data_IF_926039568490
#
_entry.id   IF_926039568490
#
_cell.length_a   1.000
_cell.length_b   1.000
_cell.length_c   1.000
_cell.angle_alpha   90.00
_cell.angle_beta   90.00
_cell.angle_gamma   90.00
#
_symmetry.space_group_name_H-M   'P 1'
#
loop_
_entity.id
_entity.type
_entity.pdbx_description
1 polymer ?
#
# COMPACT_ATOMS: atom_id res chain seq x y z
N UNK A 1 14.54 16.21 -34.06
CA UNK A 1 14.89 15.80 -32.34
C UNK A 1 14.11 14.47 -32.25
N UNK A 2 15.09 13.54 -31.89
CA UNK A 2 14.63 12.08 -31.26
C UNK A 2 13.72 12.51 -29.48
N UNK A 3 12.25 12.54 -29.74
CA UNK A 3 11.87 12.17 -28.64
C UNK A 3 12.33 10.96 -27.54
N UNK A 4 12.86 11.26 -26.53
CA UNK A 4 12.97 10.43 -25.14
C UNK A 4 11.73 9.65 -25.24
N UNK A 5 12.28 8.25 -25.86
CA UNK A 5 12.01 7.01 -25.51
C UNK A 5 12.05 7.29 -23.81
N UNK A 6 10.60 7.33 -23.15
CA UNK A 6 10.78 7.28 -21.69
C UNK A 6 10.75 5.30 -21.46
N UNK A 7 11.76 4.99 -20.58
CA UNK A 7 11.69 3.84 -20.63
C UNK A 7 10.52 2.92 -19.56
N UNK A 8 10.53 1.92 -19.96
CA UNK A 8 8.62 1.00 -19.13
C UNK A 8 9.56 1.13 -16.94
N UNK A 9 10.66 1.05 -17.25
CA UNK A 9 11.36 1.30 -15.73
C UNK A 9 10.85 2.89 -15.02
N UNK A 10 11.54 3.45 -16.21
CA UNK A 10 10.89 5.23 -15.42
C UNK A 10 9.29 5.16 -15.74
N UNK A 11 8.43 4.81 -16.45
CA UNK A 11 6.90 4.84 -16.07
C UNK A 11 6.67 4.12 -14.77
N UNK A 12 7.37 2.58 -14.12
CA UNK A 12 6.84 1.84 -13.10
C UNK A 12 7.34 2.90 -12.09
N UNK A 13 8.51 3.30 -11.86
CA UNK A 13 9.00 3.95 -10.90
C UNK A 13 7.99 5.53 -10.56
N UNK A 14 7.66 6.16 -11.84
CA UNK A 14 7.03 7.07 -11.87
C UNK A 14 5.61 6.96 -11.28
N UNK A 15 5.64 5.89 -11.62
CA UNK A 15 3.43 5.68 -11.14
C UNK A 15 3.74 4.84 -9.50
N UNK A 16 4.31 4.56 -8.88
CA UNK A 16 5.25 3.89 -7.72
C UNK A 16 5.28 5.34 -7.10
N UNK A 17 6.02 6.14 -7.37
CA UNK A 17 6.21 7.16 -6.68
C UNK A 17 5.00 8.11 -6.65
N UNK A 18 4.10 8.43 -7.31
CA UNK A 18 2.99 9.06 -7.39
C UNK A 18 1.85 8.70 -6.68
N UNK A 19 1.48 7.14 -6.96
CA UNK A 19 0.76 6.74 -5.83
C UNK A 19 1.35 7.07 -4.20
N UNK A 20 2.69 6.78 -4.22
CA UNK A 20 3.20 6.70 -2.11
C UNK A 20 2.58 8.43 -2.15
N UNK A 21 3.06 9.15 -3.04
CA UNK A 21 2.84 10.67 -2.85
C UNK A 21 1.59 10.99 -2.72
N UNK A 22 0.44 10.44 -3.34
CA UNK A 22 -0.70 10.90 -3.36
C UNK A 22 -1.07 10.10 -1.64
N UNK A 23 -0.71 9.23 -1.57
CA UNK A 23 -1.19 8.34 -0.05
C UNK A 23 -0.81 9.09 0.81
N UNK A 24 -0.13 9.57 1.17
CA UNK A 24 0.77 10.84 1.94
C UNK A 24 0.03 12.17 2.09
N UNK A 25 -0.25 12.30 1.08
CA UNK A 25 -1.13 14.22 1.28
C UNK A 25 -2.72 13.12 1.20
N UNK A 26 -3.26 12.26 0.71
CA UNK A 26 -4.88 11.97 0.84
C UNK A 26 -4.99 11.61 2.58
N UNK A 27 -4.25 10.55 2.82
CA UNK A 27 -4.19 9.77 4.45
C UNK A 27 -3.85 10.68 5.39
N UNK A 28 -4.16 10.09 6.54
CA UNK A 28 -3.53 10.49 8.06
C UNK A 28 -2.37 10.03 7.98
N UNK A 29 -1.56 10.66 8.71
CA UNK A 29 -0.40 10.61 9.04
C UNK A 29 -0.35 9.75 10.45
N UNK A 30 0.09 8.26 9.98
CA UNK A 30 -0.05 7.28 11.61
C UNK A 30 1.60 7.06 12.39
N UNK A 31 2.52 8.28 11.95
CA UNK A 31 3.43 8.03 12.37
C UNK A 31 3.63 8.44 14.03
N UNK A 32 4.06 7.87 14.50
CA UNK A 32 3.91 7.91 16.32
C UNK A 32 5.04 9.19 16.46
N UNK A 33 4.71 10.00 17.69
CA UNK A 33 5.34 11.08 17.97
C UNK A 33 6.67 11.11 17.95
N UNK A 34 7.54 11.62 17.87
CA UNK A 34 9.00 11.43 18.67
C UNK A 34 9.02 12.87 19.66
N UNK A 35 9.44 12.36 20.61
CA UNK A 35 9.44 13.56 21.73
C UNK A 35 10.76 14.36 21.74
N UNK A 36 11.50 13.65 20.70
CA UNK A 36 13.18 14.49 20.47
C UNK A 36 12.77 15.33 19.38
N UNK A 37 12.09 15.83 18.46
CA UNK A 37 11.92 16.42 17.56
C UNK A 37 10.93 17.56 17.88
N UNK A 38 10.72 18.72 18.33
CA UNK A 38 10.10 19.76 18.99
C UNK A 38 9.12 20.28 17.81
N UNK A 39 9.60 20.29 16.88
CA UNK A 39 8.90 21.18 15.16
C UNK A 39 8.48 19.88 14.65
N UNK A 40 8.07 18.48 14.77
CA UNK A 40 8.27 17.53 13.77
C UNK A 40 9.10 17.17 12.82
N UNK A 41 9.25 16.10 12.45
CA UNK A 41 9.67 15.01 11.50
C UNK A 41 9.38 15.19 10.07
N UNK A 42 10.09 15.60 8.98
CA UNK A 42 9.50 16.02 7.51
C UNK A 42 9.19 14.85 6.95
N UNK A 43 9.35 13.21 7.78
CA UNK A 43 8.43 12.16 6.86
C UNK A 43 7.20 12.04 7.38
N UNK A 44 6.84 11.25 6.57
CA UNK A 44 4.98 11.09 6.53
C UNK A 44 5.01 9.29 6.76
N UNK A 45 4.37 8.65 7.02
CA UNK A 45 3.80 7.54 7.14
C UNK A 45 2.34 7.50 6.76
N UNK A 46 1.75 6.27 6.22
CA UNK A 46 0.38 6.15 6.36
C UNK A 46 0.45 4.76 5.86
N UNK A 47 -0.62 4.45 6.98
CA UNK A 47 -1.34 2.75 6.86
C UNK A 47 -2.74 2.57 6.00
N UNK A 48 -2.04 1.56 4.99
CA UNK A 48 -3.58 1.19 4.23
C UNK A 48 -3.28 -0.40 4.70
N UNK A 49 -4.68 -0.97 4.70
CA UNK A 49 -4.84 -1.85 4.77
C UNK A 49 -5.70 -2.22 6.28
N UNK A 50 -5.76 -3.52 7.09
CA UNK A 50 -6.28 -3.70 8.46
C UNK A 50 -5.72 -2.71 9.23
N UNK A 51 -6.54 -2.48 10.35
CA UNK A 51 -6.11 -1.65 11.61
C UNK A 51 -7.10 -1.97 12.94
N UNK A 52 -6.70 -1.85 13.99
CA UNK A 52 -7.04 -2.37 15.02
C UNK A 52 -7.85 -0.97 15.82
N UNK A 53 -8.00 -0.01 15.31
CA UNK A 53 -9.13 1.11 15.14
C UNK A 53 -8.12 1.81 16.09
N UNK A 54 -9.33 2.73 16.94
CA UNK A 54 -8.34 3.78 17.95
C UNK A 54 -8.00 3.02 19.21
N UNK A 55 -7.56 3.47 19.89
CA UNK A 55 -6.64 2.81 21.59
C UNK A 55 -7.87 2.73 22.15
N UNK A 56 -8.92 3.62 22.12
CA UNK A 56 -10.29 3.54 23.37
C UNK A 56 -10.92 3.08 22.68
N UNK A 57 -11.24 2.75 21.54
CA UNK A 57 -12.62 1.94 20.66
C UNK A 57 -11.66 0.91 19.75
N UNK A 58 -11.25 -0.38 20.40
CA UNK A 58 -10.72 -0.91 19.72
C UNK A 58 -11.65 -2.09 18.34
N UNK A 59 -11.32 -1.85 17.15
CA UNK A 59 -11.85 -2.53 16.26
C UNK A 59 -11.63 -3.11 15.55
N UNK A 60 -11.18 -3.94 14.80
CA UNK A 60 -10.44 -4.58 13.80
C UNK A 60 -11.47 -4.34 12.57
N UNK A 61 -10.55 -3.72 11.36
CA UNK A 61 -11.85 -3.79 10.28
C UNK A 61 -10.36 -2.94 9.20
N UNK A 62 -11.07 -2.36 8.32
CA UNK A 62 -10.04 -2.07 6.94
C UNK A 62 -10.04 -0.22 7.74
N UNK A 63 -8.61 0.30 7.19
CA UNK A 63 -8.69 1.51 8.06
C UNK A 63 -9.46 2.45 7.13
N UNK A 64 -10.15 3.57 7.49
CA UNK A 64 -10.45 4.56 7.07
C UNK A 64 -9.73 6.03 7.06
N UNK A 65 -8.58 6.13 6.44
CA UNK A 65 -7.45 6.33 6.98
C UNK A 65 -7.21 7.81 5.94
N UNK A 66 -8.56 8.08 4.83
CA UNK A 66 -8.69 9.74 4.08
C UNK A 66 -9.14 10.70 5.06
N UNK A 67 -8.08 11.28 4.86
CA UNK A 67 -8.36 13.02 5.31
C UNK A 67 -8.90 13.57 4.90
N UNK A 68 -8.92 13.97 3.25
CA UNK A 68 -9.74 14.48 2.80
C UNK A 68 -11.30 13.86 2.30
N UNK A 69 -12.49 14.09 1.90
CA UNK A 69 -13.71 13.71 1.00
C UNK A 69 -12.93 13.76 -0.42
N UNK A 70 -13.24 12.61 -1.40
CA UNK A 70 -13.21 12.18 -2.53
C UNK A 70 -14.09 11.72 -3.07
N UNK A 71 -14.53 11.58 -4.29
CA UNK A 71 -15.39 10.43 -5.28
C UNK A 71 -14.86 9.24 -4.59
N UNK A 72 -15.95 8.15 -4.84
CA UNK A 72 -16.25 6.64 -4.74
C UNK A 72 -14.96 6.20 -5.78
N UNK A 73 -15.37 6.98 -6.80
CA UNK A 73 -14.17 6.82 -7.72
C UNK A 73 -12.79 6.88 -7.44
N UNK A 74 -12.51 7.60 -7.31
CA UNK A 74 -10.96 8.47 -6.31
C UNK A 74 -10.65 7.37 -5.50
N UNK A 75 -11.43 7.04 -4.64
CA UNK A 75 -11.21 5.96 -3.54
C UNK A 75 -10.60 4.47 -4.02
N UNK A 76 -11.72 4.45 -4.92
CA UNK A 76 -11.80 2.99 -5.38
C UNK A 76 -10.18 2.67 -6.42
N UNK A 77 -10.10 3.69 -6.93
CA UNK A 77 -8.54 3.68 -8.01
C UNK A 77 -7.24 3.63 -7.04
N UNK A 78 -7.34 4.83 -6.04
CA UNK A 78 -6.15 4.67 -5.08
C UNK A 78 -5.84 3.49 -4.58
N UNK A 79 -7.34 2.95 -3.74
CA UNK A 79 -6.90 1.84 -3.60
C UNK A 79 -6.44 0.35 -4.07
N UNK A 80 -6.70 0.23 -5.40
CA UNK A 80 -6.59 -0.14 -7.03
C UNK A 80 -5.27 0.07 -6.55
N UNK A 81 -4.60 1.33 -7.10
CA UNK A 81 -3.26 1.21 -7.00
C UNK A 81 -2.38 0.77 -5.67
N UNK A 82 -2.95 0.87 -4.62
CA UNK A 82 -1.96 0.73 -3.22
C UNK A 82 -1.97 -0.86 -3.03
N UNK A 83 -3.30 -1.64 -3.41
CA UNK A 83 -3.28 -3.64 -3.69
C UNK A 83 -1.94 -3.81 -4.75
N UNK A 84 -1.89 -2.99 -6.03
CA UNK A 84 -1.07 -3.57 -6.70
C UNK A 84 0.26 -3.15 -6.50
N UNK A 85 0.71 -2.02 -5.99
CA UNK A 85 1.90 -1.83 -5.44
C UNK A 85 2.53 -2.84 -3.67
N UNK A 86 1.55 -2.85 -3.12
CA UNK A 86 1.44 -4.10 -2.51
C UNK A 86 1.87 -5.54 -2.69
N UNK A 87 0.85 -5.97 -3.62
CA UNK A 87 1.44 -7.23 -4.43
C UNK A 87 2.40 -6.84 -5.28
N UNK A 88 2.87 -6.26 -5.63
CA UNK A 88 4.09 -6.51 -6.49
C UNK A 88 5.61 -6.51 -5.51
N UNK A 89 5.30 -5.39 -4.68
CA UNK A 89 6.17 -5.59 -3.43
C UNK A 89 6.43 -7.04 -2.79
N UNK A 90 5.35 -7.76 -2.55
CA UNK A 90 5.01 -8.91 -1.89
C UNK A 90 5.36 -9.87 -2.74
N UNK A 91 5.33 -10.03 -4.34
CA UNK A 91 5.59 -10.91 -5.12
C UNK A 91 6.82 -10.77 -5.12
N UNK A 92 7.82 -9.80 -5.18
CA UNK A 92 9.49 -9.33 -5.08
C UNK A 92 10.08 -10.11 -3.44
N UNK A 93 9.03 -9.73 -2.35
CA UNK A 93 9.78 -10.01 -0.79
C UNK A 93 9.47 -11.63 -1.14
N UNK A 94 8.63 -12.74 -1.58
CA UNK A 94 8.77 -13.47 -1.55
C UNK A 94 9.40 -14.67 -2.86
N UNK A 95 9.93 -13.93 -3.74
CA UNK A 95 10.79 -14.14 -4.91
C UNK A 95 12.00 -14.36 -4.09
N UNK A 96 12.51 -13.48 -3.41
CA UNK A 96 13.95 -13.09 -2.87
C UNK A 96 14.09 -13.63 -1.16
N UNK A 97 13.34 -14.05 -0.64
CA UNK A 97 13.43 -13.89 0.56
C UNK A 97 13.53 -15.94 1.00
N UNK A 98 14.48 -16.22 2.16
CA UNK A 98 14.19 -17.52 1.96
C UNK A 98 12.99 -18.26 2.54
N UNK A 99 12.01 -19.08 1.90
CA UNK A 99 11.16 -19.79 2.50
C UNK A 99 10.49 -20.38 3.86
N UNK A 100 11.82 -20.73 4.70
CA UNK A 100 11.44 -20.32 6.02
C UNK A 100 11.27 -19.49 6.77
N UNK A 101 11.56 -17.89 6.33
CA UNK A 101 10.84 -16.39 6.35
C UNK A 101 9.78 -16.88 6.00
N UNK A 102 9.06 -16.89 4.96
CA UNK A 102 7.74 -16.62 4.35
C UNK A 102 6.85 -17.42 4.82
N UNK A 103 6.82 -18.22 4.75
CA UNK A 103 6.05 -19.34 5.19
C UNK A 103 5.57 -19.39 6.50
N UNK A 104 6.26 -19.23 7.72
CA UNK A 104 5.60 -18.87 8.88
C UNK A 104 4.79 -17.86 8.81
N UNK A 105 4.95 -16.71 8.10
CA UNK A 105 4.12 -15.49 8.13
C UNK A 105 2.73 -15.89 7.54
N UNK A 106 2.68 -16.91 6.21
CA UNK A 106 1.26 -16.74 5.23
C UNK A 106 0.67 -17.81 6.46
N UNK A 107 1.22 -19.07 6.76
CA UNK A 107 0.80 -19.75 7.59
C UNK A 107 -0.21 -19.45 8.58
N UNK A 108 0.31 -18.67 9.40
CA UNK A 108 0.08 -17.52 10.44
C UNK A 108 -1.35 -17.03 9.83
N UNK A 109 -1.20 -15.93 9.20
CA UNK A 109 -2.29 -15.49 8.37
C UNK A 109 -3.57 -16.33 8.20
N UNK A 110 -3.12 -17.37 7.40
CA UNK A 110 -4.06 -18.23 7.26
C UNK A 110 -4.76 -19.16 8.16
N UNK A 111 -4.18 -19.63 9.17
CA UNK A 111 -4.72 -20.07 10.47
C UNK A 111 -5.57 -18.94 11.21
N UNK A 112 -4.99 -17.84 11.25
CA UNK A 112 -5.90 -16.77 11.84
C UNK A 112 -7.11 -16.07 10.74
N UNK A 113 -7.56 -16.80 9.88
CA UNK A 113 -8.53 -16.50 8.90
C UNK A 113 -7.98 -14.92 8.87
N UNK A 114 -6.80 -14.08 8.68
CA UNK A 114 -6.84 -13.03 8.67
C UNK A 114 -6.45 -12.64 7.07
N UNK A 115 -7.97 -12.08 6.46
CA UNK A 115 -7.52 -11.49 5.21
C UNK A 115 -6.20 -10.99 4.79
N UNK A 116 -6.14 -11.39 3.18
CA UNK A 116 -4.77 -10.48 2.29
C UNK A 116 -5.33 -8.93 2.51
N UNK A 117 -4.33 -7.95 1.92
CA UNK A 117 -4.32 -6.46 1.33
C UNK A 117 -6.10 -6.57 1.04
N UNK A 118 -6.57 -5.42 1.26
CA UNK A 118 -7.74 -5.09 1.24
C UNK A 118 -8.24 -3.68 1.71
N UNK A 119 -9.36 -2.71 1.56
CA UNK A 119 -9.93 -1.46 1.77
C UNK A 119 -11.64 -1.86 2.00
N UNK A 120 -11.66 -0.82 2.49
CA UNK A 120 -13.33 -0.37 2.59
C UNK A 120 -14.21 -0.51 1.30
N UNK A 121 -12.94 -0.07 0.08
CA UNK A 121 -13.67 0.95 -1.16
C UNK A 121 -12.53 -0.43 -2.52
N UNK A 122 -12.19 -1.33 -2.24
CA UNK A 122 -11.81 -2.36 -2.66
C UNK A 122 -11.82 -3.88 -1.94
N UNK A 123 -12.68 -4.78 -2.33
CA UNK A 123 -13.06 -6.17 -1.38
C UNK A 123 -11.74 -6.63 -1.44
N UNK A 124 -11.55 -7.68 -0.34
CA UNK A 124 -11.00 -8.56 -0.08
C UNK A 124 -11.07 -9.96 -1.56
N UNK A 125 -9.48 -10.53 -2.17
CA UNK A 125 -9.89 -11.20 -2.65
C UNK A 125 -8.07 -11.51 -3.52
N UNK A 126 -8.36 -12.30 -4.76
CA UNK A 126 -7.14 -12.24 -5.47
C UNK A 126 -7.16 -11.32 -6.26
N UNK A 127 -6.03 -11.69 -7.00
CA UNK A 127 -5.25 -10.45 -7.93
C UNK A 127 -5.27 -8.64 -7.76
N UNK A 128 -4.52 -8.13 -8.46
CA UNK A 128 -4.70 -7.09 -8.55
C UNK A 128 -4.46 -6.51 -9.88
N UNK A 129 -4.65 -5.01 -10.39
CA UNK A 129 -3.93 -4.47 -11.45
C UNK A 129 -4.14 -2.66 -11.33
N UNK A 130 -2.98 -2.70 -12.34
CA UNK A 130 -2.73 -1.42 -12.11
C UNK A 130 -2.23 -0.64 -14.13
N UNK A 131 -2.28 0.80 -13.60
CA UNK A 131 -2.52 1.31 -14.82
C UNK A 131 -1.29 2.41 -14.90
N UNK A 132 0.14 1.46 -15.78
CA UNK A 132 0.67 1.89 -16.34
C UNK A 132 0.65 3.01 -17.73
N UNK A 133 1.08 4.64 -17.53
CA UNK A 133 0.64 5.11 -18.44
C UNK A 133 -0.64 4.60 -19.38
N UNK A 134 -0.84 4.40 -20.46
CA UNK A 134 -1.81 3.85 -21.38
C UNK A 134 -1.89 2.47 -21.12
N UNK A 135 -1.08 2.01 -20.86
CA UNK A 135 -1.12 0.08 -20.50
C UNK A 135 -1.85 -0.07 -19.25
N UNK A 136 -3.43 -1.00 -19.46
CA UNK A 136 -3.56 -1.63 -17.95
C UNK A 136 -2.53 -3.24 -17.62
N UNK A 137 -2.06 -3.30 -16.70
CA UNK A 137 -1.85 -4.55 -15.96
C UNK A 137 -2.66 -5.75 -15.39
N UNK A 138 -3.27 -6.43 -15.95
CA UNK A 138 -3.35 -7.40 -14.64
C UNK A 138 -3.16 -8.62 -14.30
N UNK A 139 -2.95 -8.77 -12.61
CA UNK A 139 -2.35 -10.03 -12.67
C UNK A 139 -3.66 -10.86 -11.77
N UNK A 140 -4.91 -11.70 -12.56
CA UNK A 140 -5.86 -11.98 -11.82
C UNK A 140 -6.00 -13.02 -10.92
N UNK A 141 -4.84 -13.81 -10.71
CA UNK A 141 -4.25 -14.90 -9.67
C UNK A 141 -3.24 -14.43 -9.01
N UNK A 142 -2.62 -13.53 -9.33
CA UNK A 142 -1.65 -12.79 -8.12
C UNK A 142 -1.94 -12.86 -6.19
N UNK A 143 -1.44 -13.43 -5.59
CA UNK A 143 -1.92 -13.10 -4.14
C UNK A 143 -1.22 -11.75 -4.11
N UNK A 144 -2.18 -10.79 -3.22
CA UNK A 144 -2.04 -9.91 -2.52
C UNK A 144 -1.25 -9.78 -1.43
N UNK A 145 -0.50 -8.64 -1.06
CA UNK A 145 0.25 -8.53 -0.18
C UNK A 145 -0.42 -9.03 1.27
N UNK A 146 0.35 -8.85 2.67
CA UNK A 146 -0.11 -8.97 3.86
C UNK A 146 -1.26 -8.42 4.36
N UNK A 147 -2.07 -8.19 5.03
CA UNK A 147 -2.93 -7.59 5.72
C UNK A 147 -2.69 -6.06 5.48
N UNK A 148 -1.96 -5.35 5.65
CA UNK A 148 -1.70 -4.25 6.04
C UNK A 148 -0.36 -4.03 5.30
N UNK A 149 -0.06 -2.53 5.37
CA UNK A 149 0.60 -1.83 3.93
C UNK A 149 1.12 -0.65 4.71
N UNK A 150 2.41 -0.30 4.92
CA UNK A 150 3.32 1.02 5.50
C UNK A 150 3.34 1.91 3.56
N UNK A 151 2.98 3.04 3.56
CA UNK A 151 3.56 3.82 2.54
C UNK A 151 3.83 5.00 3.28
N UNK A 152 5.65 5.33 2.93
CA UNK A 152 6.41 6.42 4.03
C UNK A 152 6.94 7.02 2.51
N UNK A 153 7.96 8.21 2.80
CA UNK A 153 8.31 9.01 2.45
C UNK A 153 8.99 9.77 3.49
N UNK A 154 10.47 10.60 3.24
CA UNK A 154 11.11 11.70 4.19
C UNK A 154 11.74 11.09 5.43
N UNK A 155 12.09 9.73 5.10
CA UNK A 155 12.98 9.46 6.32
C UNK A 155 14.01 9.39 6.11
N UNK A 156 14.83 10.42 6.61
CA UNK A 156 16.69 10.54 6.74
C UNK A 156 16.30 9.56 7.80
N UNK A 157 18.05 9.16 7.30
CA UNK A 157 18.14 8.29 8.33
C UNK A 157 19.51 8.82 9.47
#
# INVERSE_FOLDING_TARGET
>A
MPSQDTSDSDIFYQWLLDMILYAINVRKNTRPPDPRVRDGHEGSMTQFGISEGSRSARQIGYAKSYKTKLTHNDYRAHDEDANAAGGIFWSLARSSMPTEVIDPVVHTLQENHIPHLASNFVAAGKGYRLQLGEAEVIFPEASRAPPELYLTRGYSA
#
